data_IF_845569673430
#
_entry.id   IF_845569673430
#
_cell.length_a   1.000
_cell.length_b   1.000
_cell.length_c   1.000
_cell.angle_alpha   90.00
_cell.angle_beta   90.00
_cell.angle_gamma   90.00
#
_symmetry.space_group_name_H-M   'P 1'
#
loop_
_entity.id
_entity.type
_entity.pdbx_description
1 polymer ?
#
# COMPACT_ATOMS: atom_id res chain seq x y z
N UNK A 1 3.36 -6.12 16.70
CA UNK A 1 3.48 -4.79 16.23
C UNK A 1 2.06 -4.46 16.00
N UNK A 2 1.13 -3.56 16.12
CA UNK A 2 -0.01 -2.50 15.62
C UNK A 2 -0.05 -2.51 14.28
N UNK A 3 0.75 -2.06 13.85
CA UNK A 3 1.44 -1.55 11.99
C UNK A 3 0.42 -2.98 11.44
N UNK A 4 1.01 -4.29 11.78
CA UNK A 4 0.59 -5.35 10.82
C UNK A 4 -1.04 -6.09 11.34
N UNK A 5 -1.73 -6.19 10.17
CA UNK A 5 -2.95 -5.97 10.30
C UNK A 5 -3.35 -7.78 10.08
N UNK A 6 -2.75 -8.42 8.85
CA UNK A 6 -2.75 -9.19 8.64
C UNK A 6 -1.78 -10.60 8.68
N UNK A 7 -0.49 -10.44 8.69
CA UNK A 7 0.40 -11.02 8.72
C UNK A 7 1.73 -10.67 10.54
N UNK A 8 2.09 -11.83 11.00
CA UNK A 8 2.93 -11.82 12.41
C UNK A 8 4.31 -11.46 11.56
N UNK A 9 5.37 -11.13 12.47
CA UNK A 9 6.40 -10.77 12.05
C UNK A 9 7.56 -11.69 12.60
N UNK A 10 7.87 -11.92 11.07
CA UNK A 10 9.02 -13.01 11.45
C UNK A 10 10.10 -13.83 12.21
N UNK A 11 9.67 -14.90 12.55
CA UNK A 11 10.60 -15.32 13.97
C UNK A 11 12.01 -14.91 13.98
N UNK A 12 13.49 -14.25 14.45
CA UNK A 12 14.49 -14.15 14.05
C UNK A 12 14.98 -15.62 13.73
N UNK A 13 14.58 -16.59 14.02
CA UNK A 13 15.36 -18.17 13.79
C UNK A 13 14.56 -18.30 12.38
N UNK A 14 15.51 -18.41 11.60
CA UNK A 14 14.98 -19.28 9.70
C UNK A 14 14.70 -20.63 9.99
N UNK A 15 14.08 -21.20 11.00
CA UNK A 15 13.89 -22.64 11.20
C UNK A 15 12.25 -23.14 11.23
N UNK A 16 11.81 -22.05 11.13
CA UNK A 16 9.90 -21.79 10.86
C UNK A 16 9.30 -21.71 10.02
N UNK A 17 9.77 -21.66 8.42
CA UNK A 17 9.34 -21.20 7.81
C UNK A 17 8.46 -23.06 6.95
N UNK A 18 9.04 -23.98 7.29
CA UNK A 18 9.13 -25.07 6.86
C UNK A 18 7.38 -26.29 7.04
N UNK A 19 6.52 -25.12 7.35
CA UNK A 19 5.11 -25.89 7.72
C UNK A 19 3.96 -25.41 7.78
N UNK A 20 3.97 -23.58 8.38
CA UNK A 20 2.90 -22.82 7.55
C UNK A 20 2.86 -22.14 6.30
N UNK A 21 2.38 -23.10 5.67
CA UNK A 21 1.46 -22.30 4.23
C UNK A 21 1.48 -20.71 4.17
N UNK A 22 2.17 -20.02 4.07
CA UNK A 22 2.23 -18.26 4.23
C UNK A 22 1.07 -18.03 3.43
N UNK A 23 0.21 -17.74 3.49
CA UNK A 23 -1.24 -17.65 2.62
C UNK A 23 -0.84 -16.07 2.13
N UNK A 24 -0.92 -16.81 0.14
CA UNK A 24 -1.16 -15.44 -0.78
C UNK A 24 -1.63 -14.36 -0.37
N UNK A 25 -2.79 -14.91 0.37
CA UNK A 25 -4.09 -14.31 0.85
C UNK A 25 -3.40 -13.30 1.93
N UNK A 26 -2.95 -13.51 2.78
CA UNK A 26 -2.66 -13.09 3.54
C UNK A 26 -1.54 -11.84 3.68
N UNK A 27 -1.00 -12.01 2.42
CA UNK A 27 0.35 -11.07 1.71
C UNK A 27 -0.49 -9.82 0.80
N UNK A 28 -1.61 -10.59 0.32
CA UNK A 28 -2.37 -10.13 -0.96
C UNK A 28 -3.05 -8.63 -0.16
N UNK A 29 -3.77 -8.93 1.22
CA UNK A 29 -3.90 -8.24 2.33
C UNK A 29 -3.52 -6.95 2.80
N UNK A 30 -2.08 -7.71 3.35
CA UNK A 30 -1.37 -6.80 3.89
C UNK A 30 -0.70 -5.42 2.30
N UNK A 31 -0.43 -6.01 2.03
CA UNK A 31 -0.53 -5.46 0.50
C UNK A 31 -1.57 -4.26 0.17
N UNK A 32 -2.36 -4.58 0.43
CA UNK A 32 -3.65 -3.71 0.12
C UNK A 32 -3.61 -3.11 1.15
N UNK A 33 -3.60 -2.92 2.46
CA UNK A 33 -3.29 -2.16 3.59
C UNK A 33 -2.25 -1.30 3.73
N UNK A 34 -1.21 -1.63 2.79
CA UNK A 34 -0.06 -0.72 2.73
C UNK A 34 -0.47 0.15 1.85
N UNK A 35 -1.39 0.07 0.40
CA UNK A 35 -1.33 0.89 -0.41
C UNK A 35 -2.38 1.24 -0.09
N UNK A 36 -3.63 1.33 0.77
CA UNK A 36 -4.59 1.79 1.66
C UNK A 36 -3.76 3.16 1.87
N UNK A 37 -2.64 3.15 2.91
CA UNK A 37 -2.01 3.70 4.08
C UNK A 37 -1.19 4.97 2.49
N UNK A 38 -0.38 4.24 1.66
CA UNK A 38 0.22 5.25 0.46
C UNK A 38 -0.92 6.22 -0.04
N UNK A 39 -2.14 5.91 -0.41
CA UNK A 39 -2.79 6.25 -1.17
C UNK A 39 -3.75 7.53 -0.31
N UNK A 40 -4.12 6.97 1.06
CA UNK A 40 -4.39 8.09 2.12
C UNK A 40 -3.07 9.61 2.00
N UNK A 41 -1.62 8.97 2.11
CA UNK A 41 -1.03 9.99 2.41
C UNK A 41 -0.59 10.67 0.81
N UNK A 42 -1.20 9.97 -0.48
CA UNK A 42 -1.46 11.46 -1.39
C UNK A 42 -2.49 12.17 -1.32
N UNK A 43 -3.70 11.08 -0.86
CA UNK A 43 -4.83 12.51 -0.80
C UNK A 43 -4.41 13.60 0.03
N UNK A 44 -3.97 13.39 1.21
CA UNK A 44 -3.72 14.10 2.43
C UNK A 44 -2.63 15.30 2.06
N UNK A 45 -1.70 14.63 1.04
CA UNK A 45 -0.65 15.90 0.70
C UNK A 45 -1.16 16.60 -0.74
N UNK A 46 -2.31 16.17 -1.20
CA UNK A 46 -3.22 17.73 -2.07
C UNK A 46 -3.77 18.31 -1.22
N UNK A 47 -4.12 17.62 -0.15
CA UNK A 47 -4.92 18.54 0.99
C UNK A 47 -4.01 19.84 1.28
N UNK A 48 -2.44 19.47 1.78
CA UNK A 48 -1.70 20.04 2.02
C UNK A 48 -1.50 21.05 1.06
N UNK A 49 -1.59 20.93 -0.31
CA UNK A 49 -0.92 21.58 -1.23
C UNK A 49 -2.13 22.81 -0.99
N UNK A 50 -3.05 22.20 -0.95
CA UNK A 50 -4.62 23.49 -1.31
C UNK A 50 -4.62 24.21 0.77
N UNK A 51 -4.04 23.67 1.32
CA UNK A 51 -4.49 24.44 2.92
C UNK A 51 -3.92 23.42 3.75
N UNK A 52 -2.77 23.89 4.21
CA UNK A 52 -1.54 23.35 4.97
C UNK A 52 -1.82 23.33 6.92
N UNK A 53 -1.73 21.93 6.89
CA UNK A 53 -1.95 21.77 8.41
C UNK A 53 -0.57 20.86 9.68
N UNK A 54 -0.34 21.74 10.34
CA UNK A 54 1.17 20.94 11.32
C UNK A 54 0.66 19.21 11.24
N UNK A 55 -0.55 19.17 12.02
CA UNK A 55 -1.08 18.36 12.19
C UNK A 55 -1.25 16.82 11.10
N UNK A 56 -1.62 17.51 10.14
CA UNK A 56 -1.72 16.51 8.82
C UNK A 56 -0.40 16.54 8.61
N UNK A 57 0.78 17.13 8.15
CA UNK A 57 2.20 16.82 8.19
C UNK A 57 2.53 15.67 8.84
N UNK A 58 2.01 16.03 10.34
CA UNK A 58 2.62 14.54 10.82
C UNK A 58 2.38 13.40 10.74
N UNK A 59 0.71 13.17 10.67
CA UNK A 59 0.37 12.13 10.01
C UNK A 59 0.99 11.27 8.67
N UNK A 60 1.04 12.39 7.60
CA UNK A 60 1.54 11.82 6.59
C UNK A 60 2.91 11.31 6.93
N UNK A 61 3.80 11.82 7.49
CA UNK A 61 4.86 11.35 8.20
C UNK A 61 5.05 10.42 9.04
N UNK A 62 4.47 9.88 9.79
CA UNK A 62 4.00 9.11 10.96
C UNK A 62 3.57 7.98 10.10
N UNK A 63 2.59 7.91 8.93
CA UNK A 63 1.98 6.86 7.80
C UNK A 63 3.14 6.48 7.12
N UNK A 64 4.37 7.04 6.55
CA UNK A 64 4.97 6.96 5.93
C UNK A 64 5.63 6.03 6.54
N UNK A 65 6.39 6.07 7.85
CA UNK A 65 7.08 5.39 8.59
C UNK A 65 6.53 4.16 8.41
N UNK A 66 5.05 3.84 8.67
CA UNK A 66 4.14 2.21 8.51
C UNK A 66 4.46 1.84 7.34
N UNK A 67 4.55 2.48 6.13
CA UNK A 67 4.54 2.30 4.94
C UNK A 67 5.83 1.15 4.69
N UNK A 68 6.81 2.05 4.97
CA UNK A 68 8.43 1.51 5.10
C UNK A 68 8.42 0.24 5.79
N UNK A 69 7.83 0.26 7.07
CA UNK A 69 7.77 -1.14 7.96
C UNK A 69 7.49 -1.60 7.24
N UNK A 70 6.35 -1.82 6.31
CA UNK A 70 5.38 -2.59 5.69
C UNK A 70 6.03 -3.48 4.58
N UNK A 71 6.73 -2.47 3.68
CA UNK A 71 7.90 -3.23 2.82
C UNK A 71 8.43 -3.54 3.24
N UNK A 72 8.85 -3.40 4.35
CA UNK A 72 10.37 -4.15 4.61
C UNK A 72 9.49 -5.84 4.78
N UNK A 73 8.47 -5.74 6.02
CA UNK A 73 8.02 -7.20 6.58
C UNK A 73 7.69 -7.91 5.41
N UNK A 74 7.12 -7.23 4.66
CA UNK A 74 6.25 -8.19 3.71
C UNK A 74 7.11 -8.76 2.61
N UNK A 75 8.27 -7.53 2.29
CA UNK A 75 9.45 -8.31 1.97
C UNK A 75 10.24 -9.26 1.91
N UNK A 76 10.34 -9.69 3.46
CA UNK A 76 10.98 -10.46 3.97
C UNK A 76 10.09 -11.54 3.69
N UNK A 77 8.58 -11.79 4.03
CA UNK A 77 7.57 -13.01 3.73
C UNK A 77 7.64 -13.48 2.66
N UNK A 78 8.00 -12.59 1.55
CA UNK A 78 8.09 -12.91 0.19
C UNK A 78 9.32 -13.57 -0.19
N UNK A 79 10.30 -12.92 0.27
CA UNK A 79 11.62 -13.81 -0.16
C UNK A 79 11.49 -15.19 0.67
N UNK A 80 11.06 -15.35 2.29
CA UNK A 80 11.35 -16.41 3.07
C UNK A 80 10.33 -17.29 2.01
N UNK A 81 9.23 -17.12 1.65
CA UNK A 81 7.94 -18.22 0.69
C UNK A 81 9.06 -18.47 -0.57
N UNK A 82 9.35 -17.47 -1.58
CA UNK A 82 10.22 -17.98 -2.53
C UNK A 82 11.22 -19.01 -2.26
N UNK A 83 11.90 -18.88 -0.85
CA UNK A 83 13.19 -19.65 -0.70
C UNK A 83 12.64 -21.24 -0.68
N UNK A 84 11.42 -21.53 -0.66
CA UNK A 84 10.84 -23.13 -0.22
C UNK A 84 10.67 -23.34 -1.40
N UNK A 85 11.36 -24.67 -1.12
CA UNK A 85 11.66 -25.60 -2.04
C UNK A 85 10.51 -26.46 -2.67
N UNK A 86 10.46 -26.73 -4.03
CA UNK A 86 9.39 -27.41 -4.52
C UNK A 86 8.12 -26.25 -4.63
N UNK A 87 8.07 -25.05 -4.82
CA UNK A 87 6.84 -24.06 -4.22
C UNK A 87 6.20 -24.36 -6.24
N UNK A 88 4.92 -24.08 -5.96
CA UNK A 88 4.07 -24.26 -7.06
C UNK A 88 4.15 -23.04 -7.76
N UNK A 89 4.54 -23.25 -9.20
CA UNK A 89 5.19 -21.63 -10.53
C UNK A 89 4.01 -20.66 -10.34
N UNK A 90 2.82 -21.33 -10.09
CA UNK A 90 1.38 -20.02 -10.03
C UNK A 90 1.32 -19.09 -8.82
N UNK A 91 2.41 -19.57 -7.63
CA UNK A 91 1.98 -19.32 -6.14
C UNK A 91 3.70 -18.44 -6.08
N UNK A 92 4.42 -19.01 -6.54
CA UNK A 92 5.74 -18.00 -7.08
C UNK A 92 5.59 -17.10 -7.91
N UNK A 93 4.90 -16.98 -9.10
CA UNK A 93 4.58 -16.23 -10.00
C UNK A 93 3.87 -14.79 -9.37
N UNK A 94 2.44 -15.35 -8.45
CA UNK A 94 2.11 -14.65 -7.66
C UNK A 94 2.70 -13.23 -6.73
N UNK A 95 3.62 -14.19 -6.02
CA UNK A 95 4.63 -13.46 -4.90
C UNK A 95 5.61 -12.42 -5.35
N UNK A 96 5.96 -13.25 -6.73
CA UNK A 96 6.98 -11.93 -7.18
C UNK A 96 6.17 -10.90 -8.00
N UNK A 97 4.88 -10.74 -8.68
CA UNK A 97 3.79 -10.28 -8.63
C UNK A 97 3.58 -9.25 -7.33
N UNK A 98 3.58 -9.62 -6.27
CA UNK A 98 3.11 -8.58 -4.84
C UNK A 98 4.88 -7.72 -4.83
N UNK A 99 5.71 -8.73 -4.75
CA UNK A 99 7.51 -7.72 -4.58
C UNK A 99 6.73 -6.89 -5.76
N UNK A 100 6.77 -6.80 -6.69
CA UNK A 100 6.64 -5.72 -7.54
C UNK A 100 5.77 -4.43 -7.44
N UNK A 101 4.42 -5.12 -7.04
CA UNK A 101 3.64 -4.27 -6.25
C UNK A 101 4.05 -3.27 -5.15
N UNK A 102 4.81 -4.11 -4.22
CA UNK A 102 5.07 -3.26 -3.39
C UNK A 102 6.38 -2.15 -3.89
N UNK A 103 7.15 -2.50 -4.30
CA UNK A 103 8.50 -0.97 -5.05
C UNK A 103 7.42 -0.08 -5.48
N UNK A 104 6.34 -0.32 -6.31
CA UNK A 104 5.61 0.72 -7.36
C UNK A 104 4.31 1.56 -5.69
N UNK A 105 3.72 0.90 -4.69
CA UNK A 105 2.88 1.47 -3.60
C UNK A 105 4.70 2.36 -2.70
N UNK A 106 5.62 2.02 -2.51
CA UNK A 106 6.42 2.98 -1.64
C UNK A 106 6.68 3.98 -2.65
N UNK A 107 7.26 3.83 -4.28
CA UNK A 107 7.59 5.27 -4.53
C UNK A 107 6.26 6.52 -4.50
N UNK A 108 4.83 5.46 -4.66
CA UNK A 108 3.77 6.46 -4.92
C UNK A 108 3.94 7.25 -3.42
N UNK A 109 3.87 5.96 -2.13
CA UNK A 109 3.94 7.15 -0.86
C UNK A 109 5.48 8.47 -0.94
N UNK A 110 6.48 8.16 -1.14
CA UNK A 110 7.75 9.04 -1.64
C UNK A 110 7.33 9.90 -2.12
N UNK A 111 6.37 9.79 -3.74
CA UNK A 111 5.68 10.82 -4.05
C UNK A 111 5.04 11.88 -2.92
N UNK A 112 4.20 11.30 -2.11
CA UNK A 112 3.27 11.94 -1.40
C UNK A 112 4.02 12.53 -0.32
N UNK A 113 5.06 12.08 0.25
CA UNK A 113 5.58 12.87 1.51
C UNK A 113 6.81 13.74 0.34
N UNK A 114 7.02 14.21 -0.98
CA UNK A 114 7.89 14.73 -1.55
C UNK A 114 6.64 16.12 -2.07
N UNK A 115 5.19 15.59 -1.72
CA UNK A 115 4.70 16.51 -2.39
C UNK A 115 3.80 17.58 -0.56
N UNK A 116 4.00 16.99 -0.01
CA UNK A 116 3.98 17.26 1.20
C UNK A 116 4.89 18.41 2.12
N UNK A 117 6.12 17.92 1.26
CA UNK A 117 7.85 18.73 1.89
C UNK A 117 7.39 20.24 0.39
N UNK A 118 6.99 19.73 -0.26
CA UNK A 118 6.88 21.45 -1.50
C UNK A 118 5.61 22.13 -0.75
N UNK A 119 4.85 21.84 -0.42
CA UNK A 119 2.99 22.13 0.29
C UNK A 119 3.89 23.36 1.61
N UNK A 120 5.03 22.41 2.76
CA UNK A 120 5.66 23.11 3.74
C UNK A 120 6.58 24.30 3.00
N UNK A 121 6.87 24.18 1.93
CA UNK A 121 8.20 25.33 1.58
C UNK A 121 7.09 26.39 0.87
N UNK A 122 5.94 25.91 0.63
CA UNK A 122 4.84 26.99 -0.07
C UNK A 122 4.01 27.99 0.51
N UNK A 123 4.43 27.76 2.42
CA UNK A 123 3.36 28.33 3.14
C UNK A 123 3.40 29.99 3.43
N UNK A 124 4.52 30.20 2.45
CA UNK A 124 4.48 31.86 1.80
C UNK A 124 3.90 32.24 0.99
N UNK A 125 3.26 31.48 -0.05
CA UNK A 125 2.86 32.35 -1.30
C UNK A 125 1.55 31.76 -1.67
N UNK A 126 0.35 32.31 -2.31
CA UNK A 126 -0.74 32.27 -2.62
C UNK A 126 -0.58 31.05 -3.99
N UNK A 127 -1.46 30.53 -4.06
CA UNK A 127 -1.58 29.24 -5.07
C UNK A 127 -2.87 30.51 -6.19
N UNK A 128 -2.41 30.25 -7.38
CA UNK A 128 -3.50 30.99 -8.14
C UNK A 128 -4.48 29.93 -8.52
N UNK A 129 -5.63 30.65 -9.11
CA UNK A 129 -6.60 29.68 -8.51
C UNK A 129 -6.72 28.48 -10.20
N UNK A 130 -5.75 29.06 -10.89
CA UNK A 130 -5.70 28.12 -12.07
C UNK A 130 -4.84 26.71 -11.51
N UNK A 131 -3.79 27.13 -10.66
CA UNK A 131 -2.91 26.01 -9.68
C UNK A 131 -3.87 25.31 -8.50
N UNK A 132 -5.07 25.93 -7.98
CA UNK A 132 -5.97 25.18 -6.88
C UNK A 132 -7.04 24.12 -8.08
N UNK A 133 -7.61 24.44 -8.96
CA UNK A 133 -7.82 23.75 -10.17
C UNK A 133 -7.21 22.26 -10.56
N UNK A 134 -6.01 22.49 -10.80
CA UNK A 134 -5.26 21.44 -11.06
C UNK A 134 -4.95 20.11 -10.47
N UNK A 135 -4.96 21.08 -9.11
CA UNK A 135 -4.72 20.44 -7.64
C UNK A 135 -6.15 19.31 -7.65
N UNK A 136 -6.95 20.04 -7.29
CA UNK A 136 -8.13 19.96 -7.17
C UNK A 136 -8.57 18.64 -8.45
N UNK A 137 -8.52 18.73 -9.70
CA UNK A 137 -8.18 17.76 -10.51
C UNK A 137 -7.69 17.04 -9.73
N UNK A 138 -6.45 17.04 -10.23
CA UNK A 138 -5.23 15.68 -9.87
C UNK A 138 -6.27 14.66 -8.93
N UNK A 139 -6.34 15.42 -7.55
CA UNK A 139 -7.03 14.79 -6.49
C UNK A 139 -8.25 14.22 -6.40
N UNK A 140 -9.23 14.62 -7.59
CA UNK A 140 -10.49 13.61 -8.16
C UNK A 140 -9.70 12.33 -9.26
N UNK A 141 -8.79 12.79 -9.78
CA UNK A 141 -8.56 11.72 -10.54
C UNK A 141 -7.69 10.27 -9.71
N UNK A 142 -7.35 10.67 -8.98
CA UNK A 142 -6.64 9.97 -7.84
C UNK A 142 -7.93 9.27 -6.80
N UNK A 143 -9.06 9.58 -6.64
CA UNK A 143 -10.25 9.28 -5.51
C UNK A 143 -11.05 8.24 -6.73
N UNK A 144 -10.57 8.57 -8.12
CA UNK A 144 -11.54 7.57 -9.10
C UNK A 144 -10.78 6.54 -9.10
N UNK A 145 -9.93 7.02 -9.05
CA UNK A 145 -8.85 5.00 -9.37
C UNK A 145 -8.66 4.30 -8.40
N UNK A 146 -8.52 4.78 -7.01
CA UNK A 146 -8.41 4.36 -5.95
C UNK A 146 -10.27 3.43 -5.71
N UNK A 147 -11.65 3.87 -6.51
CA UNK A 147 -12.65 3.65 -6.61
C UNK A 147 -12.77 2.14 -7.45
N UNK A 148 -12.11 2.53 -8.38
CA UNK A 148 -11.95 1.10 -9.45
C UNK A 148 -10.94 -0.18 -8.92
N UNK A 149 -10.44 0.45 -7.98
CA UNK A 149 -9.40 -0.87 -7.61
C UNK A 149 -9.92 -1.29 -6.72
N UNK A 150 -10.64 -0.85 -5.63
CA UNK A 150 -11.88 -1.13 -4.99
C UNK A 150 -12.92 -2.09 -5.47
N UNK A 151 -13.77 -1.48 -6.62
CA UNK A 151 -14.46 -2.50 -7.70
C UNK A 151 -13.72 -3.84 -7.94
N UNK A 152 -12.91 -3.64 -8.50
CA UNK A 152 -12.00 -4.96 -9.04
C UNK A 152 -11.46 -5.83 -8.04
N UNK A 153 -11.54 -5.50 -6.58
CA UNK A 153 -10.70 -6.02 -5.67
C UNK A 153 -12.57 -6.92 -4.97
N UNK A 154 -13.65 -5.82 -4.90
CA UNK A 154 -15.22 -6.55 -5.11
C UNK A 154 -15.34 -7.43 -5.68
N UNK A 155 -15.32 -7.44 -7.02
CA UNK A 155 -15.24 -8.47 -7.67
C UNK A 155 -14.73 -9.18 -7.75
N UNK A 156 -13.98 -9.45 -7.28
CA UNK A 156 -12.30 -11.05 -7.49
C UNK A 156 -13.37 -11.58 -6.20
N UNK A 157 -13.26 -11.02 -4.71
CA UNK A 157 -13.74 -11.43 -3.73
C UNK A 157 -15.09 -12.43 -3.92
N UNK A 158 -16.05 -11.59 -4.84
CA UNK A 158 -17.61 -12.72 -5.39
C UNK A 158 -16.81 -13.94 -6.25
N UNK A 159 -16.09 -13.74 -7.07
CA UNK A 159 -15.55 -15.17 -7.48
C UNK A 159 -15.03 -15.75 -6.95
N UNK A 160 -14.56 -15.66 -5.84
CA UNK A 160 -13.72 -16.45 -5.06
C UNK A 160 -14.59 -17.24 -3.95
N UNK A 161 -15.75 -16.28 -3.94
CA UNK A 161 -16.95 -16.77 -2.81
C UNK A 161 -17.76 -18.20 -3.74
N UNK A 162 -17.63 -17.58 -5.33
CA UNK A 162 -18.91 -18.57 -5.94
C UNK A 162 -17.72 -19.63 -6.53
N UNK A 163 -16.32 -19.48 -6.69
CA UNK A 163 -15.10 -20.95 -6.81
C UNK A 163 -16.06 -21.41 -5.60
N UNK A 164 -15.44 -20.85 -3.90
CA UNK A 164 -15.91 -21.91 -3.19
C UNK A 164 -16.87 -22.87 -3.02
N UNK A 165 -18.15 -22.02 -3.48
CA UNK A 165 -19.53 -22.63 -3.36
C UNK A 165 -19.42 -23.70 -4.63
N UNK A 166 -18.66 -23.45 -5.66
CA UNK A 166 -19.19 -25.29 -6.53
C UNK A 166 -17.89 -26.06 -6.66
N UNK A 167 -16.73 -26.17 -5.86
CA UNK A 167 -16.05 -26.62 -5.15
C UNK A 167 -16.12 -27.62 -4.21
N UNK A 168 -17.45 -27.15 -3.39
CA UNK A 168 -18.09 -28.25 -2.28
C UNK A 168 -19.41 -28.96 -2.85
#
# INVERSE_FOLDING_TARGET
DERLLFLQPLPKSKKMIGGAAISVKQINDETMHMLSLAYENVNQAFDQLLQFSDKTDEQIYKREDTVNYLDKVISEYISAALATPNLNVNISQALSSYYLMLVDIERISDYAVNMNHQATKRLQGDMTISEIEIVEHMKKLCADMKNDLEDVEEAERKDDVIDSLVSS
#
